data_IF_283463254061
#
_entry.id   IF_283463254061
#
_cell.length_a   1.000
_cell.length_b   1.000
_cell.length_c   1.000
_cell.angle_alpha   90.00
_cell.angle_beta   90.00
_cell.angle_gamma   90.00
#
_symmetry.space_group_name_H-M   'P 1'
#
loop_
_entity.id
_entity.type
_entity.pdbx_description
1 polymer ?
#
# COMPACT_ATOMS: atom_id res chain seq x y z
N UNK A 1 -8.15 17.37 -3.15
CA UNK A 1 -6.77 17.06 -2.28
C UNK A 1 -6.88 15.49 -3.11
N UNK A 2 -5.60 14.88 -3.95
CA UNK A 2 -5.27 13.79 -4.51
C UNK A 2 -5.16 13.12 -3.50
N UNK A 3 -5.57 11.60 -3.47
CA UNK A 3 -5.30 10.46 -2.79
C UNK A 3 -4.54 10.07 -3.05
N UNK A 4 -3.21 9.82 -2.49
CA UNK A 4 -2.41 8.88 -2.76
C UNK A 4 -1.97 7.82 -2.13
N UNK A 5 -3.27 7.36 -1.28
CA UNK A 5 -2.80 6.24 -0.25
C UNK A 5 -1.43 6.43 0.57
N UNK A 6 -1.40 5.32 1.21
CA UNK A 6 -0.44 4.89 2.44
C UNK A 6 0.11 3.59 2.17
N UNK A 7 1.76 3.09 2.31
CA UNK A 7 1.97 1.61 2.48
C UNK A 7 1.92 1.43 3.85
N UNK A 8 1.36 0.37 4.12
CA UNK A 8 1.10 -0.06 5.44
C UNK A 8 1.94 -1.43 5.43
N UNK A 9 2.11 -2.30 4.34
CA UNK A 9 2.91 -3.31 4.52
C UNK A 9 3.78 -3.78 3.24
N UNK A 10 4.52 -4.57 3.57
CA UNK A 10 6.10 -4.80 2.24
C UNK A 10 6.34 -6.16 2.84
N UNK A 11 6.04 -7.02 2.06
CA UNK A 11 6.66 -8.36 2.00
C UNK A 11 7.29 -9.23 0.70
N UNK A 12 8.65 -9.48 1.00
CA UNK A 12 9.55 -10.54 -0.04
C UNK A 12 8.59 -11.85 -0.30
N UNK A 13 8.31 -12.57 -1.33
CA UNK A 13 8.07 -13.59 -1.28
C UNK A 13 9.06 -14.23 -2.38
N UNK A 14 10.05 -15.21 -1.46
CA UNK A 14 10.74 -15.82 -1.84
C UNK A 14 10.63 -16.83 -3.14
N UNK A 15 9.45 -17.39 -3.07
CA UNK A 15 8.59 -18.53 -3.83
C UNK A 15 8.68 -18.23 -5.36
N UNK A 16 8.12 -16.96 -5.29
CA UNK A 16 7.27 -16.12 -6.29
C UNK A 16 8.33 -15.50 -6.64
N UNK A 17 9.77 -14.88 -6.07
CA UNK A 17 10.38 -14.13 -6.54
C UNK A 17 9.87 -12.60 -6.04
N UNK A 18 8.85 -12.28 -5.42
CA UNK A 18 7.79 -10.81 -5.39
C UNK A 18 8.08 -10.29 -4.59
N UNK A 19 8.22 -8.75 -4.62
CA UNK A 19 7.37 -7.64 -3.53
C UNK A 19 6.11 -7.71 -3.39
N UNK A 20 6.18 -7.85 -2.77
CA UNK A 20 4.03 -7.57 -2.59
C UNK A 20 3.73 -6.40 -1.48
N UNK A 21 3.74 -5.06 -1.97
CA UNK A 21 3.11 -3.98 -1.15
C UNK A 21 1.47 -3.74 -0.91
N UNK A 22 1.38 -3.84 0.56
CA UNK A 22 -0.03 -3.34 0.94
C UNK A 22 -0.33 -1.79 0.83
N UNK A 23 -0.94 -1.46 -0.11
CA UNK A 23 -1.83 -0.02 0.16
C UNK A 23 -3.21 0.54 0.50
N UNK A 24 -3.46 0.87 1.90
CA UNK A 24 -4.68 1.61 1.79
C UNK A 24 -4.62 2.83 0.57
N UNK A 25 -6.10 3.11 0.34
CA UNK A 25 -6.53 4.14 -0.13
C UNK A 25 -7.71 4.23 0.59
N UNK A 26 -8.28 5.53 0.17
CA UNK A 26 -9.41 6.83 1.07
C UNK A 26 -9.63 6.86 2.22
N UNK A 27 -8.29 6.90 3.37
CA UNK A 27 -8.12 7.29 4.49
C UNK A 27 -7.50 7.76 4.67
N UNK A 28 -7.92 9.01 5.68
CA UNK A 28 -6.97 9.99 6.12
C UNK A 28 -6.01 9.39 7.22
N UNK A 29 -4.34 9.41 6.99
CA UNK A 29 -3.85 9.48 7.99
C UNK A 29 -2.88 10.54 8.24
N UNK A 30 -3.01 11.36 9.18
CA UNK A 30 -2.39 12.79 9.71
C UNK A 30 -1.38 12.16 10.86
N UNK A 31 -0.09 12.01 10.74
CA UNK A 31 1.03 12.18 11.74
C UNK A 31 1.02 10.21 12.21
N UNK A 32 0.02 9.19 11.47
CA UNK A 32 0.05 8.24 11.71
C UNK A 32 -1.58 8.13 12.52
N UNK A 33 -2.27 8.99 12.75
CA UNK A 33 -3.28 8.66 13.33
C UNK A 33 -4.62 8.78 12.21
N UNK A 34 -5.85 8.18 12.49
CA UNK A 34 -6.97 7.82 11.43
C UNK A 34 -7.23 9.40 11.47
N UNK A 35 -8.28 10.44 10.62
CA UNK A 35 -9.17 11.44 10.92
C UNK A 35 -10.09 11.24 9.89
N UNK A 36 -10.32 10.96 8.94
CA UNK A 36 -11.31 10.38 8.44
C UNK A 36 -10.96 9.73 6.84
N UNK A 37 -11.87 10.37 5.48
CA UNK A 37 -12.32 9.72 4.68
C UNK A 37 -11.70 11.03 3.51
N UNK A 38 -11.02 10.63 2.05
CA UNK A 38 -10.65 11.31 1.24
C UNK A 38 -12.51 11.65 0.63
N UNK A 39 -13.00 13.03 -0.30
CA UNK A 39 -13.92 12.97 -0.88
C UNK A 39 -13.92 12.23 -1.82
N UNK A 40 -15.53 11.58 -1.63
CA UNK A 40 -16.01 10.48 -2.19
C UNK A 40 -15.63 8.71 -1.79
N UNK A 41 -14.92 8.81 -0.78
CA UNK A 41 -14.98 7.45 0.16
C UNK A 41 -15.86 7.55 1.35
N UNK A 42 -16.56 6.67 1.25
CA UNK A 42 -17.18 5.86 2.32
C UNK A 42 -16.60 4.72 3.38
N UNK A 43 -15.23 4.32 2.80
CA UNK A 43 -14.95 3.34 3.72
C UNK A 43 -12.83 3.35 2.90
N UNK A 44 -12.37 2.97 3.92
CA UNK A 44 -10.97 2.21 3.44
C UNK A 44 -10.75 1.31 2.26
N UNK A 45 -9.92 1.47 1.26
CA UNK A 45 -9.52 0.43 0.03
C UNK A 45 -8.16 -0.09 0.34
N UNK A 46 -8.43 -1.46 0.58
CA UNK A 46 -7.04 -2.31 0.77
C UNK A 46 -6.63 -2.61 -0.54
N UNK A 47 -4.98 -2.49 -1.16
CA UNK A 47 -4.77 -3.09 -1.97
C UNK A 47 -3.82 -3.70 -2.22
N UNK A 48 -3.21 -4.71 -3.03
CA UNK A 48 -1.86 -5.70 -2.88
C UNK A 48 -1.30 -5.28 -4.23
N UNK A 49 -0.37 -4.98 -4.38
CA UNK A 49 0.48 -4.70 -5.74
C UNK A 49 1.89 -5.62 -5.46
N UNK A 50 1.79 -6.27 -6.58
CA UNK A 50 2.79 -6.98 -7.02
C UNK A 50 3.82 -6.96 -7.91
N UNK A 51 5.55 -7.20 -7.43
CA UNK A 51 6.44 -6.71 -8.74
C UNK A 51 7.15 -7.68 -8.75
N UNK A 52 7.45 -8.08 -9.83
CA UNK A 52 8.81 -8.98 -9.77
C UNK A 52 10.40 -8.48 -9.53
N UNK A 53 10.78 -8.88 -8.82
CA UNK A 53 12.13 -8.97 -8.52
C UNK A 53 13.33 -9.90 -9.32
N UNK A 54 13.88 -9.13 -9.86
CA UNK A 54 15.11 -9.71 -10.42
C UNK A 54 16.43 -9.15 -9.13
N UNK A 55 17.15 -10.45 -8.73
CA UNK A 55 18.34 -10.17 -7.91
C UNK A 55 19.23 -9.25 -8.65
N UNK A 56 19.98 -8.44 -8.03
CA UNK A 56 21.05 -7.74 -8.72
C UNK A 56 22.42 -8.03 -8.37
N UNK A 57 22.59 -9.40 -7.50
CA UNK A 57 23.75 -9.99 -7.21
C UNK A 57 23.65 -11.68 -7.06
N UNK A 58 24.67 -12.31 -8.06
CA UNK A 58 24.64 -13.74 -8.17
C UNK A 58 25.42 -14.38 -7.12
#
# INVERSE_FOLDING_TARGET
MKDYGEIEGLVINPKSKQLIVQVNRGKQIVLGMPKGFYPGYDREISELYFYQMTPRCQ
#
